data_IF_281397218347
#
_entry.id   IF_281397218347
#
_cell.length_a   1.000
_cell.length_b   1.000
_cell.length_c   1.000
_cell.angle_alpha   90.00
_cell.angle_beta   90.00
_cell.angle_gamma   90.00
#
_symmetry.space_group_name_H-M   'P 1'
#
loop_
_entity.id
_entity.type
_entity.pdbx_description
1 polymer ?
#
# COMPACT_ATOMS: atom_id res chain seq x y z
N UNK A 1 3.84 64.40 -3.37
CA UNK A 1 2.23 64.40 -2.69
C UNK A 1 1.98 63.30 -3.40
N UNK A 2 1.45 62.39 -2.25
CA UNK A 2 0.18 61.03 -2.38
C UNK A 2 0.74 59.86 -2.73
N UNK A 3 2.02 59.91 -1.93
CA UNK A 3 1.86 58.43 -0.98
C UNK A 3 0.60 57.65 -0.04
N UNK A 4 -0.56 58.48 -0.44
CA UNK A 4 -1.89 58.24 0.05
C UNK A 4 -2.94 57.51 -1.07
N UNK A 5 -2.83 55.86 -1.36
CA UNK A 5 -3.05 55.37 -2.35
C UNK A 5 -2.90 53.57 -1.35
N UNK A 6 -1.71 54.00 -0.39
CA UNK A 6 -1.39 52.53 0.08
C UNK A 6 -3.08 52.20 1.38
N UNK A 7 -4.09 52.85 1.76
CA UNK A 7 -4.96 52.87 2.51
C UNK A 7 -6.46 52.58 1.72
N UNK A 8 -6.66 52.15 1.84
CA UNK A 8 -8.00 51.56 0.84
C UNK A 8 -7.50 50.69 -0.24
N UNK A 9 -8.09 49.62 -0.01
CA UNK A 9 -7.90 48.01 -1.08
C UNK A 9 -8.01 46.91 -0.32
N UNK A 10 -8.68 46.41 0.95
CA UNK A 10 -9.38 45.91 1.46
C UNK A 10 -10.78 45.35 0.57
N UNK A 11 -11.02 44.23 -0.38
CA UNK A 11 -11.90 44.15 -1.03
C UNK A 11 -11.91 42.64 -1.38
N UNK A 12 -12.54 41.41 -1.16
CA UNK A 12 -12.73 40.13 -1.02
C UNK A 12 -13.42 39.64 -2.43
N UNK A 13 -12.54 39.06 -2.89
CA UNK A 13 -12.85 38.18 -4.24
C UNK A 13 -12.48 36.94 -3.93
N UNK A 14 -13.11 35.88 -2.80
CA UNK A 14 -13.40 34.61 -2.88
C UNK A 14 -13.77 34.25 -4.20
N UNK A 15 -12.66 33.21 -4.90
CA UNK A 15 -13.17 32.40 -5.68
C UNK A 15 -12.17 31.65 -6.85
N UNK A 16 -11.44 30.60 -6.05
CA UNK A 16 -10.85 29.82 -6.61
C UNK A 16 -10.52 28.69 -5.60
N UNK A 17 -11.19 27.61 -5.62
CA UNK A 17 -10.64 26.28 -4.59
C UNK A 17 -9.85 25.62 -5.62
N UNK A 18 -8.97 25.81 -4.70
CA UNK A 18 -7.57 25.18 -5.16
C UNK A 18 -7.66 23.59 -4.68
N UNK A 19 -8.12 22.95 -6.16
CA UNK A 19 -8.34 21.33 -5.95
C UNK A 19 -6.85 20.59 -6.11
N UNK A 20 -6.19 20.89 -5.14
CA UNK A 20 -5.19 20.34 -4.60
C UNK A 20 -5.54 18.88 -4.86
N UNK A 21 -4.88 18.30 -5.61
CA UNK A 21 -4.98 16.80 -5.83
C UNK A 21 -4.90 16.19 -4.47
N UNK A 22 -5.66 14.96 -3.88
CA UNK A 22 -5.08 14.45 -3.05
C UNK A 22 -4.18 12.79 -3.40
N UNK A 23 -2.92 13.29 -3.95
CA UNK A 23 -2.20 12.07 -4.13
C UNK A 23 -2.09 11.55 -2.96
N UNK A 24 -3.27 10.65 -2.72
CA UNK A 24 -3.03 9.32 -1.90
C UNK A 24 -1.64 8.52 -1.67
N UNK A 25 -0.80 9.35 -1.69
CA UNK A 25 0.43 8.21 -1.25
C UNK A 25 0.18 7.02 -0.20
N UNK A 26 -0.69 5.75 -0.76
CA UNK A 26 -0.75 4.88 -0.11
C UNK A 26 0.75 4.28 0.64
N UNK A 27 1.43 4.97 1.83
CA UNK A 27 2.87 4.55 2.36
C UNK A 27 2.80 2.86 2.62
N UNK A 28 3.05 2.25 1.36
CA UNK A 28 3.18 1.05 0.84
C UNK A 28 3.63 0.38 2.41
N UNK A 29 3.69 -0.02 3.34
CA UNK A 29 4.36 -0.44 4.62
C UNK A 29 4.44 -2.00 4.30
N UNK A 30 4.06 -2.57 2.82
CA UNK A 30 3.83 -3.85 3.00
C UNK A 30 2.19 -4.31 3.52
N UNK A 31 2.14 -6.00 2.99
CA UNK A 31 0.90 -6.32 3.38
C UNK A 31 0.95 -6.96 4.75
N UNK A 32 0.37 -7.51 5.48
CA UNK A 32 0.63 -8.34 6.37
C UNK A 32 1.07 -9.80 6.52
N UNK A 33 1.30 -10.18 5.52
CA UNK A 33 2.17 -10.99 5.25
C UNK A 33 3.97 -11.05 5.00
N UNK A 34 3.71 -10.00 4.34
CA UNK A 34 5.29 -9.33 4.31
C UNK A 34 5.57 -8.67 5.60
N UNK A 35 4.88 -8.25 6.63
CA UNK A 35 4.92 -7.68 8.12
C UNK A 35 5.45 -9.15 9.00
N UNK A 36 4.59 -9.97 9.09
CA UNK A 36 4.90 -11.27 9.25
C UNK A 36 5.92 -12.32 8.71
N UNK A 37 6.67 -11.75 8.11
CA UNK A 37 7.87 -12.72 7.38
C UNK A 37 9.26 -11.40 8.00
N UNK A 38 8.71 -10.57 8.02
CA UNK A 38 9.99 -9.73 9.01
C UNK A 38 10.17 -9.43 10.31
N UNK A 39 8.90 -9.82 11.06
CA UNK A 39 8.65 -9.74 12.28
C UNK A 39 10.26 -10.21 13.22
N UNK A 40 10.14 -11.52 12.99
CA UNK A 40 11.54 -12.06 13.63
C UNK A 40 12.89 -11.28 13.49
N UNK A 41 13.29 -10.77 12.37
CA UNK A 41 14.21 -10.13 12.14
C UNK A 41 14.29 -8.96 12.73
N UNK A 42 13.04 -8.32 12.44
CA UNK A 42 12.95 -6.70 13.60
C UNK A 42 13.24 -7.26 14.72
N UNK A 43 12.43 -8.23 15.80
CA UNK A 43 12.98 -8.40 17.06
C UNK A 43 14.30 -8.89 17.14
N UNK A 44 15.09 -9.08 16.47
CA UNK A 44 16.25 -9.56 16.19
C UNK A 44 17.49 -8.64 16.35
N UNK A 45 17.68 -8.01 15.31
CA UNK A 45 17.77 -6.79 14.71
C UNK A 45 17.76 -5.34 14.80
N UNK A 46 16.41 -5.21 14.81
CA UNK A 46 15.67 -4.15 15.16
C UNK A 46 14.69 -3.54 16.32
N UNK A 47 15.04 -4.16 17.42
CA UNK A 47 14.47 -4.25 18.64
C UNK A 47 13.79 -2.66 19.20
N UNK A 48 15.07 -1.82 19.11
CA UNK A 48 15.31 -0.63 19.75
C UNK A 48 14.43 0.47 18.79
N UNK A 49 13.90 0.22 17.52
CA UNK A 49 13.35 1.29 16.91
C UNK A 49 11.82 0.65 16.86
N UNK A 50 11.33 -0.23 17.51
CA UNK A 50 10.08 -0.36 18.21
C UNK A 50 9.53 0.25 19.42
N UNK A 51 8.03 1.67 18.52
CA UNK A 51 7.16 1.22 17.76
C UNK A 51 7.54 2.22 16.56
N UNK A 52 8.68 2.54 16.06
CA UNK A 52 8.31 3.32 15.05
C UNK A 52 8.73 2.84 13.31
N UNK A 53 7.94 2.56 13.09
CA UNK A 53 7.52 1.66 11.50
C UNK A 53 8.39 1.91 10.71
N UNK A 54 8.71 3.59 10.55
CA UNK A 54 9.53 3.83 9.34
C UNK A 54 10.58 3.62 9.76
N UNK A 55 11.67 3.96 11.26
CA UNK A 55 12.93 3.49 11.50
C UNK A 55 12.86 1.89 11.53
N UNK A 56 11.86 1.23 11.51
CA UNK A 56 12.44 -0.35 11.52
C UNK A 56 12.33 -0.67 10.27
N UNK A 57 11.70 0.12 9.36
CA UNK A 57 12.44 -0.13 7.71
C UNK A 57 13.31 -0.12 7.66
N UNK A 58 13.87 1.34 7.29
CA UNK A 58 15.14 1.93 7.41
C UNK A 58 16.37 0.80 8.39
N UNK A 59 16.14 0.60 9.30
CA UNK A 59 16.66 -0.56 10.08
C UNK A 59 17.24 -1.62 9.22
N UNK A 60 15.61 -2.36 8.97
CA UNK A 60 16.04 -3.59 8.29
C UNK A 60 16.66 -3.38 7.02
N UNK A 61 16.39 -2.18 6.37
CA UNK A 61 16.78 -2.09 4.71
C UNK A 61 18.45 -1.90 5.12
N UNK A 62 19.27 -0.94 5.89
CA UNK A 62 20.51 -1.34 6.54
C UNK A 62 21.14 -2.76 6.91
N UNK A 63 20.56 -3.43 7.19
CA UNK A 63 20.64 -5.32 7.69
C UNK A 63 20.55 -5.79 6.30
N UNK A 64 20.38 -5.55 5.55
CA UNK A 64 19.53 -6.46 4.56
C UNK A 64 20.16 -8.02 4.42
N UNK A 65 21.83 -7.70 4.29
CA UNK A 65 22.09 -8.89 4.59
C UNK A 65 22.03 -10.20 5.71
N UNK A 66 21.96 -10.02 6.68
CA UNK A 66 21.68 -10.03 8.04
C UNK A 66 19.44 -10.22 7.83
N UNK A 67 18.80 -10.19 7.11
CA UNK A 67 17.43 -10.59 7.44
C UNK A 67 17.27 -12.26 6.69
N UNK A 68 16.69 -12.75 7.36
CA UNK A 68 16.01 -14.31 6.93
C UNK A 68 15.64 -13.76 5.42
N UNK A 69 15.63 -15.24 4.69
CA UNK A 69 15.22 -15.24 3.43
C UNK A 69 13.83 -15.08 2.79
N UNK A 70 12.95 -14.99 3.94
CA UNK A 70 11.24 -14.72 4.00
C UNK A 70 11.32 -13.32 3.47
N UNK A 71 11.97 -12.35 5.22
CA UNK A 71 12.13 -10.94 4.81
C UNK A 71 12.76 -10.38 3.61
N UNK A 72 14.00 -11.02 3.29
CA UNK A 72 14.42 -10.38 2.15
C UNK A 72 14.08 -10.63 0.52
N UNK A 73 12.78 -11.46 0.50
CA UNK A 73 12.22 -11.48 -0.41
C UNK A 73 11.15 -10.40 -0.75
N UNK A 74 10.79 -9.86 0.81
CA UNK A 74 10.10 -8.93 0.87
C UNK A 74 10.08 -7.91 0.25
N UNK A 75 11.50 -7.26 1.10
CA UNK A 75 12.82 -5.91 0.13
C UNK A 75 12.99 -6.15 -1.49
N UNK A 76 13.41 -7.43 -1.65
CA UNK A 76 13.38 -7.74 -3.58
C UNK A 76 11.94 -7.23 -3.96
N UNK A 77 10.98 -8.15 -3.67
CA UNK A 77 9.89 -7.56 -4.78
C UNK A 77 8.93 -6.44 -4.65
N UNK A 78 9.91 -5.34 -3.59
CA UNK A 78 9.04 -4.34 -3.06
C UNK A 78 9.79 -3.68 -3.83
N UNK A 79 11.21 -3.76 -4.29
CA UNK A 79 11.98 -2.69 -4.73
C UNK A 79 11.93 -3.47 -6.47
N UNK A 80 10.96 -4.45 -6.48
CA UNK A 80 10.83 -4.73 -7.93
C UNK A 80 9.18 -4.50 -8.78
N UNK A 81 8.19 -4.01 -7.60
CA UNK A 81 7.38 -3.18 -7.66
C UNK A 81 7.21 -1.48 -7.74
N UNK A 82 8.42 -0.81 -7.65
CA UNK A 82 8.78 0.25 -7.91
C UNK A 82 9.19 0.55 -9.52
N UNK A 83 8.26 0.35 -10.29
CA UNK A 83 7.94 1.27 -11.57
C UNK A 83 6.22 1.57 -10.99
N UNK A 84 5.67 2.08 -11.00
CA UNK A 84 4.72 2.68 -10.69
C UNK A 84 3.14 1.81 -11.20
N UNK A 85 2.45 1.69 -10.09
CA UNK A 85 0.52 1.32 -10.55
C UNK A 85 0.39 2.46 -11.11
N UNK A 86 1.20 2.86 -12.90
CA UNK A 86 0.88 3.31 -13.81
C UNK A 86 0.44 1.68 -14.44
N UNK A 87 -0.93 1.48 -14.26
CA UNK A 87 -1.77 0.78 -15.02
C UNK A 87 -2.48 1.74 -16.30
N UNK A 88 -1.72 2.07 -16.90
CA UNK A 88 -1.92 2.43 -18.41
C UNK A 88 -3.34 2.80 -18.36
N UNK A 89 -4.16 3.67 -17.81
CA UNK A 89 -5.67 3.94 -18.38
C UNK A 89 -6.23 3.81 -19.67
N UNK A 90 -5.84 2.89 -20.48
CA UNK A 90 -6.68 3.08 -21.72
C UNK A 90 -6.52 1.93 -22.19
N UNK A 91 -6.22 0.83 -21.69
CA UNK A 91 -6.26 -1.27 -21.96
C UNK A 91 -7.62 -0.86 -21.54
N UNK A 92 -8.83 -0.90 -22.20
CA UNK A 92 -10.22 -1.89 -22.37
C UNK A 92 -9.58 -3.41 -22.07
N UNK A 93 -10.19 -3.85 -20.87
CA UNK A 93 -10.42 -5.38 -21.04
C UNK A 93 -10.46 -6.05 -21.91
N UNK A 94 -10.22 -6.74 -22.69
CA UNK A 94 -11.04 -7.88 -23.80
C UNK A 94 -11.79 -8.88 -23.28
N UNK A 95 -13.14 -8.34 -23.49
CA UNK A 95 -14.22 -8.86 -23.67
C UNK A 95 -13.70 -10.44 -23.03
N UNK A 96 -14.35 -11.30 -22.27
CA UNK A 96 -14.05 -12.74 -21.56
C UNK A 96 -14.95 -13.49 -22.48
N UNK A 97 -13.85 -14.48 -23.12
CA UNK A 97 -13.90 -15.04 -24.12
C UNK A 97 -14.69 -16.30 -23.35
N UNK A 98 -16.07 -15.89 -23.67
CA UNK A 98 -17.17 -17.30 -22.66
C UNK A 98 -16.93 -18.76 -24.35
N UNK A 99 -15.62 -19.22 -24.06
CA UNK A 99 -16.35 -20.40 -24.93
C UNK A 99 -16.34 -21.27 -24.47
N UNK A 100 -17.72 -21.83 -24.50
CA UNK A 100 -18.38 -23.40 -23.97
C UNK A 100 -17.42 -23.97 -22.79
N UNK A 101 -16.47 -24.01 -22.10
CA UNK A 101 -15.59 -24.97 -21.26
C UNK A 101 -16.68 -25.49 -19.93
N UNK A 102 -16.93 -26.77 -19.48
CA UNK A 102 -18.28 -27.31 -19.26
C UNK A 102 -17.44 -26.76 -17.51
N UNK A 103 -18.66 -26.36 -17.03
CA UNK A 103 -18.06 -25.75 -15.57
C UNK A 103 -17.78 -27.10 -14.77
N UNK A 104 -16.73 -26.23 -13.99
CA UNK A 104 -16.50 -27.21 -12.90
C UNK A 104 -16.30 -28.19 -12.15
N UNK A 105 -16.39 -29.42 -11.88
CA UNK A 105 -17.06 -29.94 -10.98
C UNK A 105 -17.12 -29.13 -10.20
N UNK A 106 -18.67 -29.65 -9.44
CA UNK A 106 -18.57 -28.83 -8.03
C UNK A 106 -17.91 -29.88 -7.58
N UNK A 107 -17.27 -29.38 -6.24
CA UNK A 107 -16.77 -30.49 -5.32
C UNK A 107 -17.59 -30.03 -4.33
N UNK A 108 -18.56 -31.14 -4.06
CA UNK A 108 -19.50 -31.71 -3.26
C UNK A 108 -18.90 -31.64 -2.09
N UNK A 109 -18.81 -29.92 -1.35
CA UNK A 109 -18.45 -29.68 -0.11
C UNK A 109 -18.93 -31.21 0.94
N UNK A 110 -18.07 -31.43 1.93
CA UNK A 110 -19.02 -32.42 3.18
C UNK A 110 -20.20 -31.06 3.88
N UNK A 111 -21.07 -32.13 4.03
CA UNK A 111 -21.81 -31.15 4.61
C UNK A 111 -21.38 -30.91 6.21
N UNK A 112 -21.67 -29.37 7.13
CA UNK A 112 -21.28 -28.90 8.20
C UNK A 112 -21.12 -29.56 8.94
N UNK A 113 -20.45 -30.21 9.83
CA UNK A 113 -20.65 -30.92 11.19
C UNK A 113 -20.96 -29.91 11.91
N UNK A 114 -22.45 -30.45 12.06
CA UNK A 114 -23.44 -29.71 13.04
C UNK A 114 -22.92 -30.08 14.66
N UNK A 115 -22.44 -29.20 15.50
CA UNK A 115 -21.85 -29.73 16.97
C UNK A 115 -22.64 -29.33 17.72
N UNK A 116 -23.81 -30.63 17.95
CA UNK A 116 -24.74 -30.99 18.89
C UNK A 116 -23.80 -31.18 19.93
N UNK A 117 -23.93 -30.21 20.83
CA UNK A 117 -23.58 -30.61 22.06
C UNK A 117 -24.46 -29.57 23.54
N UNK A 118 -24.34 -30.78 24.38
CA UNK A 118 -25.49 -30.63 25.57
C UNK A 118 -25.90 -29.01 26.34
#
# INVERSE_FOLDING_TARGET
>A
MRTERIALGVALAIGGIVAQGAAFAQEYRGTMEQQMACTPDVWRLCSDQIPDVNRIVACLQQNSPQLSSGCRAVFRSNNQVQPQQQVPRGRAAPPPRYNNAPPPPQQMQPPPYDNDDD
#
